data_IF_667074563208
#
_entry.id   IF_667074563208
#
_cell.length_a   1.000
_cell.length_b   1.000
_cell.length_c   1.000
_cell.angle_alpha   90.00
_cell.angle_beta   90.00
_cell.angle_gamma   90.00
#
_symmetry.space_group_name_H-M   'P 1'
#
loop_
_entity.id
_entity.type
_entity.pdbx_description
1 polymer ?
#
# COMPACT_ATOMS: atom_id res chain seq x y z
N UNK A 1 -4.93 -13.59 39.17
CA UNK A 1 -6.14 -12.56 39.73
C UNK A 1 -6.38 -11.09 39.47
N UNK A 2 -5.33 -10.36 39.94
CA UNK A 2 -4.95 -9.31 39.88
C UNK A 2 -5.44 -8.20 38.49
N UNK A 3 -4.86 -9.02 37.26
CA UNK A 3 -5.19 -8.74 36.23
C UNK A 3 -6.77 -7.95 35.98
N UNK A 4 -7.44 -9.47 36.30
CA UNK A 4 -8.98 -9.16 36.20
C UNK A 4 -9.52 -8.45 37.06
N UNK A 5 -9.39 -7.95 38.47
CA UNK A 5 -9.46 -6.94 39.46
C UNK A 5 -9.79 -5.58 38.88
N UNK A 6 -8.13 -5.22 38.07
CA UNK A 6 -8.05 -4.12 37.38
C UNK A 6 -8.54 -4.21 36.31
N UNK A 7 -8.80 -4.96 35.49
CA UNK A 7 -10.07 -5.08 34.12
C UNK A 7 -11.66 -4.47 34.73
N UNK A 8 -11.78 -5.13 35.93
CA UNK A 8 -13.10 -4.55 36.54
C UNK A 8 -13.66 -3.14 37.01
N UNK A 9 -12.11 -2.75 37.40
CA UNK A 9 -12.05 -1.26 37.62
C UNK A 9 -11.37 -0.34 36.09
N UNK A 10 -11.61 -1.46 34.71
CA UNK A 10 -11.48 -0.46 33.58
C UNK A 10 -10.22 0.16 33.96
N UNK A 11 -9.18 -0.06 34.72
CA UNK A 11 -7.74 0.24 34.89
C UNK A 11 -7.12 -1.18 33.67
N UNK A 12 -7.27 -0.49 32.18
CA UNK A 12 -6.84 -1.88 31.42
C UNK A 12 -5.39 -1.68 31.27
N UNK A 13 -4.51 -0.51 31.15
CA UNK A 13 -3.15 -0.38 31.75
C UNK A 13 -2.16 -1.44 32.65
N UNK A 14 -3.06 -1.70 34.13
CA UNK A 14 -2.56 -1.84 35.09
C UNK A 14 -3.06 -3.51 34.89
N UNK A 15 -4.04 -3.83 34.25
CA UNK A 15 -4.51 -5.02 33.89
C UNK A 15 -3.82 -5.91 32.48
N UNK A 16 -2.78 -5.65 31.49
CA UNK A 16 -1.95 -5.65 31.07
C UNK A 16 -0.92 -6.00 31.35
N UNK A 17 -0.31 -5.18 32.25
CA UNK A 17 0.71 -5.54 33.00
C UNK A 17 1.09 -6.48 33.99
N UNK A 18 -0.20 -6.76 34.65
CA UNK A 18 -0.84 -7.41 35.75
C UNK A 18 -0.60 -8.99 34.73
N UNK A 19 -1.47 -9.13 33.84
CA UNK A 19 -1.32 -10.21 32.51
C UNK A 19 0.35 -10.54 32.30
N UNK A 20 0.45 -9.38 31.69
CA UNK A 20 2.11 -9.76 31.09
C UNK A 20 3.14 -10.60 32.16
N UNK A 21 2.85 -10.08 33.70
CA UNK A 21 3.44 -11.21 34.44
C UNK A 21 3.36 -12.31 34.80
N UNK A 22 1.60 -12.59 34.26
CA UNK A 22 1.24 -13.96 34.93
C UNK A 22 2.53 -14.94 33.38
N UNK A 23 1.93 -14.41 32.29
CA UNK A 23 2.34 -14.99 31.58
C UNK A 23 4.27 -15.35 31.11
N UNK A 24 4.90 -13.85 31.83
CA UNK A 24 6.23 -14.62 31.96
C UNK A 24 6.94 -15.78 33.02
N UNK A 25 5.64 -16.36 34.19
CA UNK A 25 6.21 -16.79 34.67
C UNK A 25 6.36 -18.19 34.16
N UNK A 26 5.85 -18.41 33.26
CA UNK A 26 5.56 -19.76 32.07
C UNK A 26 5.39 -20.91 32.53
N UNK A 27 4.03 -20.61 32.76
CA UNK A 27 3.17 -21.87 33.42
C UNK A 27 3.27 -22.84 32.15
N UNK A 28 3.59 -24.50 33.20
CA UNK A 28 3.53 -25.61 31.56
C UNK A 28 1.62 -26.00 31.39
N UNK A 29 0.96 -25.37 32.22
CA UNK A 29 -0.30 -25.11 31.89
C UNK A 29 -0.96 -24.30 30.48
N UNK A 30 -1.53 -24.57 29.53
CA UNK A 30 -1.73 -24.40 28.19
C UNK A 30 -3.15 -23.61 28.25
N UNK A 31 -4.07 -24.05 29.40
CA UNK A 31 -5.42 -23.79 29.18
C UNK A 31 -4.92 -22.44 29.95
N UNK A 32 -4.63 -22.57 31.02
CA UNK A 32 -4.64 -21.03 32.01
C UNK A 32 -3.32 -19.83 31.04
N UNK A 33 -2.84 -20.04 30.37
CA UNK A 33 -2.12 -19.42 29.05
C UNK A 33 -3.02 -19.05 28.40
N UNK A 34 -3.71 -19.64 27.53
CA UNK A 34 -4.86 -19.47 26.65
C UNK A 34 -5.93 -18.38 27.21
N UNK A 35 -5.88 -18.69 28.45
CA UNK A 35 -6.68 -17.79 29.40
C UNK A 35 -6.24 -15.96 30.02
N UNK A 36 -5.10 -16.53 29.99
CA UNK A 36 -3.90 -15.25 30.59
C UNK A 36 -4.22 -14.08 29.25
N UNK A 37 -3.92 -15.12 28.04
CA UNK A 37 -4.25 -14.35 26.54
C UNK A 37 -4.87 -13.68 26.34
N UNK A 38 -5.94 -13.91 26.25
CA UNK A 38 -7.42 -13.93 26.02
C UNK A 38 -7.74 -12.90 26.68
N UNK A 39 -7.47 -12.66 28.02
CA UNK A 39 -7.50 -11.47 28.79
C UNK A 39 -6.92 -10.51 28.92
N UNK A 40 -5.65 -10.63 28.32
CA UNK A 40 -4.90 -9.18 28.44
C UNK A 40 -5.03 -9.11 26.55
N UNK A 41 -5.42 -9.86 25.97
CA UNK A 41 -6.16 -9.12 24.51
C UNK A 41 -7.14 -8.17 24.47
N UNK A 42 -7.92 -8.52 25.71
CA UNK A 42 -9.14 -8.02 25.76
C UNK A 42 -8.70 -6.73 26.35
N UNK A 43 -8.01 -5.97 27.63
CA UNK A 43 -7.14 -5.40 27.73
C UNK A 43 -6.93 -4.60 26.75
N UNK A 44 -5.97 -4.78 26.09
CA UNK A 44 -5.50 -4.10 24.65
C UNK A 44 -6.46 -3.98 23.99
N UNK A 45 -7.46 -4.30 23.51
CA UNK A 45 -8.74 -4.15 22.83
C UNK A 45 -9.09 -2.91 23.13
N UNK A 46 -9.40 -2.98 24.12
CA UNK A 46 -10.15 -1.68 25.18
C UNK A 46 -9.27 -0.40 24.95
N UNK A 47 -8.10 -0.40 25.31
CA UNK A 47 -7.17 0.69 25.07
C UNK A 47 -6.46 1.18 23.67
N UNK A 48 -7.37 0.63 22.60
CA UNK A 48 -7.48 0.50 21.18
C UNK A 48 -6.04 0.34 20.19
N UNK A 49 -4.93 -1.07 21.13
CA UNK A 49 -4.14 -1.31 20.90
C UNK A 49 -3.81 -2.89 20.04
N UNK A 50 -5.15 -2.44 18.97
CA UNK A 50 -5.98 -3.95 18.26
C UNK A 50 -4.61 -4.64 17.67
N UNK A 51 -3.61 -4.46 17.42
CA UNK A 51 -2.41 -5.55 16.20
C UNK A 51 -1.88 -6.50 17.75
N UNK A 52 -1.57 -5.48 18.83
CA UNK A 52 -1.77 -6.36 20.12
C UNK A 52 -2.41 -7.44 20.58
N UNK A 53 -3.97 -6.71 20.99
CA UNK A 53 -4.66 -7.80 21.08
C UNK A 53 -4.80 -9.29 19.73
N UNK A 54 -4.75 -8.45 18.88
CA UNK A 54 -4.99 -9.68 17.99
C UNK A 54 -3.67 -10.56 17.84
N UNK A 55 -2.44 -10.52 18.13
CA UNK A 55 -1.47 -11.01 18.48
C UNK A 55 -1.47 -12.06 19.39
N UNK A 56 -2.20 -11.32 20.65
CA UNK A 56 -2.76 -12.48 21.65
C UNK A 56 -4.01 -13.77 21.81
N UNK A 57 -5.00 -12.82 20.45
CA UNK A 57 -5.93 -13.93 20.16
C UNK A 57 -5.30 -14.93 19.13
N UNK A 58 -4.21 -14.57 18.05
CA UNK A 58 -3.48 -15.96 17.75
C UNK A 58 -3.26 -16.83 18.80
N UNK A 59 -2.18 -16.49 19.19
CA UNK A 59 -1.32 -17.24 20.50
C UNK A 59 -2.14 -18.20 21.13
N UNK A 60 -3.92 -17.02 21.95
CA UNK A 60 -4.44 -18.11 22.61
C UNK A 60 -4.73 -19.20 21.57
N UNK A 61 -5.20 -18.67 20.56
CA UNK A 61 -6.16 -19.55 19.27
C UNK A 61 -5.21 -20.76 19.10
N UNK A 62 -3.90 -20.40 19.00
CA UNK A 62 -2.97 -21.97 18.76
C UNK A 62 -2.62 -22.32 20.58
N UNK A 63 -2.53 -22.16 21.66
CA UNK A 63 -2.90 -22.83 22.76
C UNK A 63 -4.03 -24.11 22.70
N UNK A 64 -4.86 -23.09 22.49
CA UNK A 64 -6.71 -23.50 22.48
C UNK A 64 -7.30 -23.07 21.14
N UNK A 65 -7.30 -24.47 20.09
CA UNK A 65 -8.23 -23.82 19.11
C UNK A 65 -9.61 -23.74 19.34
N UNK A 66 -10.24 -24.49 19.95
CA UNK A 66 -11.85 -24.55 20.34
C UNK A 66 -12.08 -23.58 21.55
N UNK A 67 -11.16 -21.62 21.82
CA UNK A 67 -11.34 -21.22 22.45
C UNK A 67 -11.76 -19.83 21.92
N UNK A 68 -13.42 -20.52 21.75
CA UNK A 68 -13.93 -19.06 20.93
C UNK A 68 -13.96 -17.35 22.06
N UNK A 69 -13.90 -17.63 22.84
CA UNK A 69 -13.84 -15.94 23.28
C UNK A 69 -12.20 -15.10 22.80
N UNK A 70 -11.26 -16.31 22.70
CA UNK A 70 -9.98 -15.57 21.64
C UNK A 70 -10.35 -15.39 20.16
N UNK A 71 -11.02 -16.35 19.52
CA UNK A 71 -11.47 -16.12 17.99
C UNK A 71 -12.68 -14.83 17.81
N UNK A 72 -13.32 -14.97 18.64
CA UNK A 72 -14.16 -13.34 19.47
C UNK A 72 -13.50 -12.11 18.97
N UNK A 73 -12.35 -12.30 19.87
CA UNK A 73 -11.35 -11.19 19.93
C UNK A 73 -10.66 -10.78 18.87
N UNK A 74 -10.26 -12.12 18.18
CA UNK A 74 -9.55 -11.88 16.86
C UNK A 74 -10.41 -11.40 15.70
N UNK A 75 -11.82 -11.78 15.86
CA UNK A 75 -12.65 -11.75 14.42
C UNK A 75 -13.17 -9.85 14.58
N UNK A 76 -13.19 -9.17 16.13
CA UNK A 76 -13.17 -7.92 16.20
C UNK A 76 -11.87 -7.08 15.80
N UNK A 77 -10.84 -7.68 16.45
CA UNK A 77 -9.79 -7.12 15.94
C UNK A 77 -8.92 -6.69 14.75
N UNK A 78 -9.61 -7.68 13.43
CA UNK A 78 -9.37 -7.64 12.23
C UNK A 78 -10.55 -6.67 11.49
N UNK A 79 -11.82 -6.48 12.40
CA UNK A 79 -12.76 -5.59 12.02
C UNK A 79 -12.42 -4.14 12.26
N UNK A 80 -11.65 -3.89 13.25
CA UNK A 80 -11.22 -2.90 13.81
C UNK A 80 -9.55 -2.20 12.78
N UNK A 81 -9.21 -3.03 12.56
CA UNK A 81 -7.73 -3.31 11.24
C UNK A 81 -8.59 -3.08 10.28
N UNK A 82 -9.50 -3.12 9.92
CA UNK A 82 -10.44 -3.16 8.45
C UNK A 82 -9.53 -4.15 7.13
N UNK A 83 -9.75 -5.42 8.14
CA UNK A 83 -9.28 -6.81 7.83
C UNK A 83 -10.40 -7.54 7.42
N UNK A 84 -11.33 -6.82 6.71
CA UNK A 84 -12.55 -7.35 6.61
C UNK A 84 -12.80 -9.10 6.00
N UNK A 85 -12.12 -9.49 5.07
CA UNK A 85 -11.58 -11.37 4.51
C UNK A 85 -11.37 -11.80 5.86
N UNK A 86 -10.19 -11.23 6.41
CA UNK A 86 -10.06 -12.42 7.32
C UNK A 86 -10.66 -12.03 9.00
N UNK A 87 -11.57 -11.40 9.48
CA UNK A 87 -12.67 -10.72 9.86
C UNK A 87 -13.96 -12.18 9.76
N UNK A 88 -14.08 -12.44 8.77
CA UNK A 88 -15.03 -13.24 8.30
C UNK A 88 -14.50 -14.74 8.19
N UNK A 89 -13.15 -15.06 7.86
CA UNK A 89 -12.69 -16.16 8.35
C UNK A 89 -12.84 -16.76 10.21
N UNK A 90 -12.66 -15.56 10.70
CA UNK A 90 -12.19 -16.19 12.00
C UNK A 90 -14.06 -16.07 12.86
N UNK A 91 -14.60 -15.29 11.52
CA UNK A 91 -16.10 -15.52 12.18
C UNK A 91 -16.66 -16.93 11.76
N UNK A 92 -16.35 -17.72 10.85
CA UNK A 92 -16.74 -18.79 9.98
C UNK A 92 -15.92 -20.12 11.25
N UNK A 93 -14.60 -19.79 11.37
CA UNK A 93 -13.66 -20.53 12.49
C UNK A 93 -14.47 -20.83 13.81
N UNK A 94 -14.67 -19.73 14.33
CA UNK A 94 -15.53 -19.84 15.12
C UNK A 94 -16.85 -20.14 15.39
N UNK A 95 -18.22 -20.19 14.21
CA UNK A 95 -19.03 -20.45 14.22
C UNK A 95 -19.24 -21.97 13.61
N UNK A 96 -18.50 -22.80 13.35
CA UNK A 96 -18.03 -23.97 13.19
C UNK A 96 -17.80 -24.66 14.52
N UNK A 97 -17.19 -24.09 15.88
CA UNK A 97 -17.33 -24.51 17.12
C UNK A 97 -18.66 -24.15 17.73
N UNK A 98 -19.37 -23.03 17.61
CA UNK A 98 -20.56 -22.58 18.37
C UNK A 98 -21.69 -21.70 16.86
N UNK A 99 -21.95 -22.51 16.43
CA UNK A 99 -23.27 -21.86 15.01
C UNK A 99 -24.02 -20.64 15.84
N UNK A 100 -24.69 -20.77 16.85
CA UNK A 100 -25.88 -20.27 17.39
C UNK A 100 -24.82 -18.62 18.17
N UNK A 101 -23.50 -18.38 18.19
CA UNK A 101 -22.64 -17.64 18.89
C UNK A 101 -23.06 -16.01 18.31
N UNK A 102 -23.96 -15.32 18.97
CA UNK A 102 -24.61 -14.03 17.85
C UNK A 102 -23.52 -13.18 18.14
N UNK A 103 -22.11 -12.80 18.81
CA UNK A 103 -21.33 -12.06 18.14
C UNK A 103 -20.88 -12.18 17.06
N UNK A 104 -20.53 -13.44 16.59
CA UNK A 104 -19.82 -13.97 15.34
C UNK A 104 -20.52 -13.48 13.84
N UNK A 105 -22.06 -14.15 14.19
CA UNK A 105 -23.08 -14.41 13.16
C UNK A 105 -22.84 -12.49 13.05
N UNK A 106 -23.44 -11.76 14.13
CA UNK A 106 -23.36 -10.03 13.78
C UNK A 106 -22.22 -9.33 13.11
N UNK A 107 -20.78 -10.02 13.09
CA UNK A 107 -19.78 -9.27 13.51
C UNK A 107 -19.21 -9.77 11.98
N UNK A 108 -19.59 -11.18 11.31
CA UNK A 108 -19.63 -11.56 9.90
C UNK A 108 -20.43 -10.61 9.46
N UNK A 109 -21.80 -10.45 9.28
CA UNK A 109 -22.67 -9.58 8.56
C UNK A 109 -22.20 -8.17 8.33
N UNK A 110 -21.97 -7.53 9.30
CA UNK A 110 -20.99 -6.22 9.15
C UNK A 110 -19.57 -6.03 7.98
N UNK A 111 -18.93 -7.32 8.63
CA UNK A 111 -17.85 -7.43 7.89
C UNK A 111 -18.09 -7.40 6.18
N UNK A 112 -18.74 -8.45 6.16
CA UNK A 112 -19.28 -8.93 4.65
C UNK A 112 -20.31 -7.62 3.96
N UNK A 113 -21.00 -7.19 4.34
CA UNK A 113 -21.42 -5.54 4.27
C UNK A 113 -20.20 -4.61 3.74
N UNK A 114 -19.11 -4.54 4.94
CA UNK A 114 -18.12 -3.22 4.37
C UNK A 114 -17.32 -3.75 3.19
N UNK A 115 -17.02 -5.50 3.43
CA UNK A 115 -16.45 -6.00 2.38
C UNK A 115 -17.01 -5.67 0.88
N UNK A 116 -18.18 -5.89 0.91
CA UNK A 116 -18.84 -5.09 -0.81
C UNK A 116 -18.62 -3.92 -1.38
N UNK A 117 -18.78 -3.27 0.02
CA UNK A 117 -18.78 -1.42 -0.20
C UNK A 117 -17.26 -1.62 -0.55
N UNK A 118 -16.16 -1.48 0.35
CA UNK A 118 -14.72 -1.29 0.36
C UNK A 118 -14.53 -2.43 -1.55
N UNK A 119 -15.36 -3.16 -2.00
CA UNK A 119 -14.97 -4.00 -3.56
C UNK A 119 -15.68 -2.91 -4.56
N UNK A 120 -17.16 -2.15 -3.91
CA UNK A 120 -18.07 -1.85 -4.76
C UNK A 120 -17.11 -0.16 -5.33
N UNK A 121 -16.52 0.74 -3.77
CA UNK A 121 -15.84 1.71 -3.93
C UNK A 121 -14.91 1.44 -4.93
N UNK A 122 -13.55 0.49 -4.53
CA UNK A 122 -12.93 -0.16 -5.76
C UNK A 122 -12.98 0.14 -7.06
N UNK A 123 -14.21 -0.93 -7.26
CA UNK A 123 -14.94 -1.07 -8.43
C UNK A 123 -15.06 0.11 -9.03
N UNK A 124 -15.85 1.23 -8.60
CA UNK A 124 -15.91 1.96 -9.17
C UNK A 124 -14.89 3.44 -9.35
N UNK A 125 -13.61 3.00 -8.91
CA UNK A 125 -12.82 3.76 -8.34
C UNK A 125 -11.72 3.28 -9.72
N UNK A 126 -12.05 1.81 -9.85
CA UNK A 126 -11.29 1.50 -11.22
C UNK A 126 -11.80 1.59 -12.12
N UNK A 127 -13.37 1.52 -12.36
CA UNK A 127 -14.09 2.25 -13.71
C UNK A 127 -13.84 3.87 -14.20
N UNK A 128 -13.62 4.62 -12.85
CA UNK A 128 -13.39 6.01 -12.71
C UNK A 128 -11.75 5.88 -13.67
N UNK A 129 -10.92 5.49 -13.40
CA UNK A 129 -9.45 5.32 -13.87
C UNK A 129 -9.63 4.65 -15.47
N UNK A 130 -10.31 3.81 -15.54
CA UNK A 130 -10.40 3.67 -17.02
C UNK A 130 -11.70 4.27 -17.82
N UNK A 131 -12.08 4.93 -17.22
CA UNK A 131 -12.71 6.21 -18.00
C UNK A 131 -11.67 7.49 -17.97
N UNK A 132 -11.04 7.93 -17.12
CA UNK A 132 -9.97 9.05 -17.51
C UNK A 132 -9.10 8.37 -18.28
N UNK A 133 -8.66 7.11 -18.40
CA UNK A 133 -7.92 6.64 -19.63
C UNK A 133 -8.60 6.70 -20.99
N UNK A 134 -9.37 6.54 -21.26
CA UNK A 134 -10.24 6.53 -22.23
C UNK A 134 -10.76 7.89 -22.78
N UNK A 135 -10.05 9.06 -22.00
CA UNK A 135 -9.92 10.48 -22.16
C UNK A 135 -9.60 10.71 -23.94
N UNK A 136 -9.96 11.66 -24.59
CA UNK A 136 -8.91 11.34 -26.34
C UNK A 136 -8.01 11.87 -25.73
N UNK A 137 -7.73 13.37 -24.92
CA UNK A 137 -6.14 13.66 -24.88
C UNK A 137 -5.00 12.46 -24.40
N UNK A 138 -5.91 11.42 -23.68
CA UNK A 138 -4.42 10.62 -23.60
C UNK A 138 -4.38 9.52 -24.41
N UNK A 139 -5.23 9.42 -25.33
CA UNK A 139 -5.58 8.64 -26.64
C UNK A 139 -5.10 8.91 -27.75
N UNK A 140 -4.96 10.14 -27.87
CA UNK A 140 -4.58 10.67 -29.05
C UNK A 140 -3.08 11.09 -28.71
N UNK A 141 -2.06 10.79 -27.85
CA UNK A 141 -0.56 11.06 -27.19
C UNK A 141 -0.33 9.86 -26.91
N UNK A 142 -1.02 8.48 -27.74
CA UNK A 142 -0.62 7.32 -27.57
C UNK A 142 -0.06 6.23 -26.51
N UNK A 143 -0.20 6.87 -25.16
CA UNK A 143 0.78 6.82 -23.75
C UNK A 143 0.13 5.47 -23.44
N UNK A 144 0.94 4.96 -22.70
CA UNK A 144 0.37 3.28 -22.67
C UNK A 144 -0.04 3.49 -21.36
N UNK A 145 -0.61 2.82 -20.47
CA UNK A 145 -1.17 3.24 -18.80
C UNK A 145 -1.25 1.65 -18.95
N UNK A 146 -0.89 0.83 -17.87
CA UNK A 146 -1.33 -0.17 -16.87
C UNK A 146 -1.80 -0.65 -15.52
N UNK A 147 -3.37 -0.24 -15.39
CA UNK A 147 -4.21 -0.51 -14.03
C UNK A 147 -3.55 -1.83 -13.63
N UNK A 148 -2.54 -1.81 -12.75
CA UNK A 148 -2.18 -2.95 -11.81
C UNK A 148 -3.45 -3.27 -10.70
N UNK A 149 -4.05 -4.15 -11.19
CA UNK A 149 -4.60 -5.50 -10.37
C UNK A 149 -4.04 -5.84 -9.04
N UNK A 150 -4.41 -5.51 -7.70
CA UNK A 150 -3.74 -6.44 -6.73
C UNK A 150 -4.67 -7.37 -6.65
N UNK A 151 -3.73 -9.06 -7.55
CA UNK A 151 -3.58 -10.19 -7.26
C UNK A 151 -5.45 -11.14 -6.57
N UNK A 152 -6.36 -10.37 -6.56
CA UNK A 152 -7.85 -10.77 -5.92
C UNK A 152 -8.79 -10.90 -7.47
N UNK A 153 -7.97 -10.81 -8.69
CA UNK A 153 -8.47 -10.56 -9.81
C UNK A 153 -9.08 -11.67 -10.56
N UNK A 154 -10.39 -12.33 -10.29
CA UNK A 154 -11.15 -13.16 -11.20
C UNK A 154 -12.70 -13.37 -10.88
N UNK A 155 -13.02 -12.42 -10.74
CA UNK A 155 -14.77 -12.91 -11.16
C UNK A 155 -15.49 -11.04 -11.34
N UNK A 156 -16.31 -10.92 -12.61
CA UNK A 156 -17.39 -10.07 -12.67
C UNK A 156 -17.23 -8.72 -13.29
N UNK A 157 -16.69 -8.68 -14.49
CA UNK A 157 -16.92 -7.44 -15.60
C UNK A 157 -18.09 -8.25 -16.00
N UNK A 158 -18.98 -7.74 -15.39
CA UNK A 158 -21.02 -7.92 -15.84
C UNK A 158 -21.92 -7.00 -14.68
N UNK A 159 -21.83 -5.76 -14.72
CA UNK A 159 -22.20 -4.72 -14.07
C UNK A 159 -22.14 -3.35 -14.15
N UNK A 160 -21.95 -2.65 -15.48
CA UNK A 160 -22.54 -1.14 -15.26
C UNK A 160 -23.80 -0.64 -15.59
N UNK A 161 -24.23 0.21 -13.99
CA UNK A 161 -25.05 0.90 -14.12
C UNK A 161 -24.60 2.18 -12.97
N UNK A 162 -24.73 3.57 -14.02
CA UNK A 162 -25.04 4.85 -13.24
C UNK A 162 -24.48 5.46 -11.70
N UNK A 163 -23.57 6.11 -11.86
CA UNK A 163 -23.70 7.09 -11.14
C UNK A 163 -22.43 7.89 -10.63
N UNK A 164 -22.47 9.29 -11.03
CA UNK A 164 -21.48 10.65 -10.23
C UNK A 164 -20.23 10.06 -9.98
N UNK A 165 -19.55 11.23 -10.80
CA UNK A 165 -18.17 11.66 -10.62
C UNK A 165 -17.72 12.28 -9.15
N UNK A 166 -16.44 11.59 -8.49
CA UNK A 166 -16.16 12.25 -7.61
C UNK A 166 -15.04 11.68 -6.88
N UNK A 167 -13.91 12.03 -7.12
CA UNK A 167 -12.85 12.45 -5.85
C UNK A 167 -11.70 11.04 -5.90
N UNK A 168 -10.80 10.97 -7.37
CA UNK A 168 -9.88 9.82 -7.23
C UNK A 168 -9.11 9.60 -5.59
N UNK A 169 -9.12 8.44 -5.47
CA UNK A 169 -7.45 8.27 -4.31
C UNK A 169 -6.51 7.38 -5.07
N UNK A 170 -5.39 8.21 -5.31
CA UNK A 170 -4.00 7.33 -5.08
C UNK A 170 -3.41 7.18 -3.79
N UNK A 171 -3.38 6.31 -3.44
CA UNK A 171 -2.80 6.52 -2.25
C UNK A 171 -0.94 6.47 -2.43
N UNK A 172 -0.57 7.68 -3.31
CA UNK A 172 0.63 8.46 -3.28
C UNK A 172 0.54 9.26 -2.15
N UNK A 173 1.63 9.60 -1.61
CA UNK A 173 2.18 10.47 -0.09
C UNK A 173 1.88 11.93 -0.30
N UNK A 174 1.40 12.27 -1.55
CA UNK A 174 0.84 13.73 -1.74
C UNK A 174 -0.40 13.63 -2.26
N UNK A 175 -1.33 12.46 -2.95
CA UNK A 175 -2.76 12.78 -3.40
C UNK A 175 -2.68 13.05 -4.55
N UNK A 176 -1.40 13.48 -5.25
CA UNK A 176 -1.15 14.28 -6.75
C UNK A 176 -2.27 13.77 -7.80
N UNK A 177 -1.94 14.18 -9.13
CA UNK A 177 -2.86 13.70 -10.09
C UNK A 177 -2.64 13.93 -11.34
N UNK A 178 -2.65 13.29 -12.27
CA UNK A 178 -2.39 13.62 -13.79
C UNK A 178 -4.16 14.61 -13.97
N UNK A 179 -3.44 15.88 -14.58
CA UNK A 179 -4.86 16.80 -14.77
C UNK A 179 -4.17 17.46 -16.10
N UNK A 180 -5.24 18.31 -16.77
CA UNK A 180 -5.37 19.22 -17.82
C UNK A 180 -4.87 20.24 -17.27
N UNK A 181 -4.10 20.99 -17.90
CA UNK A 181 -3.89 22.35 -17.38
C UNK A 181 -5.34 23.04 -18.81
N UNK A 182 -4.71 24.52 -18.70
CA UNK A 182 -5.86 25.64 -19.41
C UNK A 182 -5.84 25.72 -20.68
N UNK A 183 -4.60 24.91 -21.36
CA UNK A 183 -4.39 25.07 -22.72
C UNK A 183 -4.35 23.52 -22.95
N UNK A 184 -4.57 22.82 -22.32
CA UNK A 184 -5.37 21.27 -22.51
C UNK A 184 -3.98 20.30 -22.87
N UNK A 185 -2.81 21.03 -22.07
CA UNK A 185 -1.45 19.76 -22.10
C UNK A 185 -1.66 19.30 -20.43
N UNK A 186 -1.72 17.64 -20.43
CA UNK A 186 -1.69 17.34 -19.11
C UNK A 186 -0.08 17.50 -18.53
N UNK A 187 -0.56 17.24 -16.73
CA UNK A 187 0.59 17.76 -15.97
C UNK A 187 0.27 16.43 -15.51
N UNK A 188 1.55 15.74 -15.19
CA UNK A 188 1.94 14.44 -14.54
C UNK A 188 2.29 14.26 -12.76
N UNK A 189 2.20 13.70 -12.16
CA UNK A 189 2.96 13.66 -11.03
C UNK A 189 4.10 12.39 -11.41
N UNK A 190 4.90 13.01 -11.05
CA UNK A 190 6.28 12.17 -11.74
C UNK A 190 7.23 10.89 -10.25
N UNK A 191 7.82 10.27 -9.99
CA UNK A 191 8.18 9.66 -9.50
C UNK A 191 9.75 9.41 -9.90
N UNK A 192 10.85 9.95 -8.93
CA UNK A 192 12.36 9.95 -9.21
C UNK A 192 12.71 9.14 -8.43
N UNK A 193 13.51 8.10 -8.60
CA UNK A 193 13.74 7.07 -7.98
C UNK A 193 15.43 7.42 -7.92
N UNK A 194 16.17 7.13 -6.72
CA UNK A 194 17.61 6.85 -6.96
C UNK A 194 18.38 5.77 -6.01
N UNK A 195 18.79 4.39 -6.64
CA UNK A 195 19.03 3.36 -6.05
C UNK A 195 19.91 3.17 -5.55
N UNK A 196 21.12 4.25 -5.52
CA UNK A 196 22.21 3.85 -5.39
C UNK A 196 22.16 4.34 -3.49
N UNK A 197 21.05 5.27 -3.17
CA UNK A 197 20.99 6.28 -2.05
C UNK A 197 19.64 5.41 -1.35
N UNK A 198 18.47 4.71 -2.11
CA UNK A 198 17.37 4.26 -1.63
C UNK A 198 16.37 5.63 -1.02
N UNK A 199 16.65 6.64 -2.31
CA UNK A 199 15.85 8.17 -2.12
C UNK A 199 14.70 7.88 -2.86
N UNK A 200 14.21 8.93 -3.11
CA UNK A 200 12.79 8.97 -4.01
C UNK A 200 12.64 10.63 -3.93
N UNK A 201 12.69 11.31 -5.01
CA UNK A 201 12.00 12.50 -4.80
C UNK A 201 10.44 12.40 -6.13
N UNK A 202 9.72 13.71 -5.41
CA UNK A 202 8.42 13.34 -6.34
C UNK A 202 8.34 14.95 -6.47
N UNK A 203 7.62 15.23 -7.90
CA UNK A 203 7.12 16.24 -9.00
C UNK A 203 5.68 15.87 -8.68
N UNK A 204 4.83 17.26 -8.09
CA UNK A 204 3.27 16.70 -8.33
C UNK A 204 2.65 17.07 -9.39
N UNK A 205 3.42 18.54 -10.22
CA UNK A 205 3.17 18.42 -11.80
C UNK A 205 4.60 18.99 -12.77
N UNK A 206 4.26 18.18 -13.45
CA UNK A 206 5.59 17.71 -14.47
C UNK A 206 4.89 18.11 -15.75
N UNK A 207 5.21 18.94 -16.38
CA UNK A 207 4.26 19.26 -17.40
C UNK A 207 4.75 18.20 -18.85
N UNK A 208 3.76 18.10 -19.48
CA UNK A 208 4.32 16.86 -20.29
C UNK A 208 4.86 17.39 -21.29
N UNK A 209 5.43 18.70 -21.94
CA UNK A 209 5.97 19.14 -22.87
C UNK A 209 7.92 19.86 -21.85
N UNK A 210 7.78 19.34 -21.01
CA UNK A 210 8.85 20.36 -20.17
C UNK A 210 10.01 18.99 -20.24
N UNK A 211 11.16 19.73 -20.63
CA UNK A 211 12.06 18.73 -20.74
C UNK A 211 13.07 18.16 -19.13
N UNK A 212 12.99 16.72 -19.05
CA UNK A 212 13.52 16.18 -17.92
C UNK A 212 15.25 17.55 -17.07
N UNK A 213 16.31 17.79 -18.26
CA UNK A 213 17.08 18.73 -17.67
C UNK A 213 16.25 19.75 -16.89
N UNK A 214 15.46 20.74 -17.62
CA UNK A 214 14.82 21.51 -16.70
C UNK A 214 14.74 21.14 -15.19
N UNK A 215 14.02 20.18 -15.35
CA UNK A 215 13.35 19.75 -13.89
C UNK A 215 14.33 19.57 -12.94
N UNK A 216 15.86 18.55 -13.32
CA UNK A 216 16.79 18.50 -12.81
C UNK A 216 17.22 19.40 -12.49
N UNK A 217 17.81 20.38 -13.35
CA UNK A 217 18.48 21.39 -12.75
C UNK A 217 17.35 22.22 -11.36
N UNK A 218 16.04 22.25 -11.13
CA UNK A 218 15.71 23.09 -10.84
C UNK A 218 15.43 22.24 -8.88
N UNK A 219 15.86 20.42 -9.35
CA UNK A 219 15.51 19.75 -8.05
C UNK A 219 17.26 19.30 -7.13
N UNK A 220 18.17 19.88 -8.21
CA UNK A 220 19.34 19.83 -7.41
C UNK A 220 20.50 21.07 -7.82
N UNK A 221 19.16 22.29 -8.36
CA UNK A 221 19.76 23.48 -7.70
C UNK A 221 20.26 23.68 -6.04
N UNK A 222 20.19 23.21 -5.40
CA UNK A 222 21.15 22.76 -3.94
C UNK A 222 21.42 21.48 -3.86
N UNK A 223 22.03 21.02 -3.30
CA UNK A 223 22.70 19.48 -3.49
C UNK A 223 21.93 18.83 -2.39
N UNK A 224 21.59 17.81 -2.50
CA UNK A 224 21.01 16.76 -1.69
C UNK A 224 21.75 16.30 -0.11
N UNK A 225 21.35 16.48 1.37
CA UNK A 225 21.81 16.07 2.55
C UNK A 225 22.72 14.99 2.11
N UNK A 226 22.06 13.64 1.50
CA UNK A 226 22.18 12.58 1.32
C UNK A 226 23.63 12.22 0.39
N UNK A 227 23.46 13.16 -0.94
CA UNK A 227 24.87 13.37 -1.44
C UNK A 227 26.25 13.91 -0.97
N UNK A 228 26.94 13.34 -0.05
CA UNK A 228 27.84 13.28 0.71
C UNK A 228 29.41 13.37 -0.51
N UNK A 229 29.14 13.26 -1.66
CA UNK A 229 30.47 13.01 -2.36
C UNK A 229 30.30 14.07 -3.63
N UNK A 230 28.66 14.74 -3.59
CA UNK A 230 28.84 15.95 -4.61
C UNK A 230 28.72 15.15 -5.80
N UNK A 231 27.73 14.37 -6.30
CA UNK A 231 28.11 13.29 -7.65
C UNK A 231 26.79 13.78 -8.41
N UNK A 232 25.68 14.01 -7.73
CA UNK A 232 24.22 13.77 -8.49
C UNK A 232 23.98 15.75 -8.96
N UNK A 233 24.88 16.17 -9.43
CA UNK A 233 24.73 17.38 -10.71
C UNK A 233 24.12 17.08 -11.97
N UNK A 234 23.33 17.88 -12.45
CA UNK A 234 22.34 17.83 -13.43
C UNK A 234 22.87 17.36 -14.99
N UNK A 235 24.22 17.67 -15.52
CA UNK A 235 25.26 17.08 -16.18
C UNK A 235 25.72 15.85 -15.97
N UNK A 236 25.55 15.26 -15.13
CA UNK A 236 26.43 14.11 -14.13
C UNK A 236 25.18 12.69 -14.28
N UNK A 237 23.90 13.25 -14.14
CA UNK A 237 23.44 11.76 -14.15
C UNK A 237 22.67 11.80 -15.67
N UNK A 238 22.25 10.20 -15.14
CA UNK A 238 21.39 9.80 -16.22
C UNK A 238 20.18 9.37 -16.13
N UNK A 239 18.99 8.70 -16.82
CA UNK A 239 17.49 8.49 -16.16
C UNK A 239 17.65 7.51 -17.30
N UNK A 240 16.75 6.30 -16.29
CA UNK A 240 16.41 5.17 -17.18
C UNK A 240 14.89 5.28 -16.69
N UNK A 241 14.19 4.09 -17.62
CA UNK A 241 13.16 3.26 -17.04
C UNK A 241 13.15 1.59 -17.38
N UNK A 242 12.46 1.02 -16.47
CA UNK A 242 12.38 -0.19 -16.25
C UNK A 242 11.23 -0.96 -17.39
N UNK A 243 11.68 -1.74 -18.29
CA UNK A 243 10.72 -2.57 -18.89
C UNK A 243 10.75 -3.71 -17.85
N UNK A 244 9.89 -3.95 -17.13
CA UNK A 244 9.90 -5.05 -15.95
C UNK A 244 9.18 -6.45 -16.33
N UNK A 245 8.34 -6.41 -18.07
CA UNK A 245 8.37 -7.64 -18.26
C UNK A 245 9.25 -8.48 -19.59
N UNK A 246 10.13 -7.74 -19.59
CA UNK A 246 11.43 -8.20 -20.65
C UNK A 246 12.79 -7.87 -19.33
N UNK A 247 12.32 -7.18 -18.17
CA UNK A 247 13.54 -7.31 -17.18
C UNK A 247 14.76 -6.07 -18.04
N UNK A 248 14.45 -5.49 -18.68
CA UNK A 248 15.15 -4.73 -20.12
C UNK A 248 15.19 -3.13 -19.07
N UNK A 249 16.16 -2.22 -19.59
CA UNK A 249 16.54 -0.67 -18.59
C UNK A 249 16.79 -0.14 -20.19
N UNK A 250 15.95 0.97 -20.17
CA UNK A 250 15.94 2.23 -21.48
C UNK A 250 16.27 3.53 -20.87
N UNK A 251 17.33 3.95 -21.42
CA UNK A 251 18.33 4.88 -20.88
C UNK A 251 17.30 6.24 -21.88
N UNK A 252 16.94 7.20 -20.82
CA UNK A 252 16.42 8.36 -21.42
C UNK A 252 16.93 9.78 -21.55
N UNK A 253 16.85 9.98 -22.94
CA UNK A 253 18.01 11.34 -23.36
C UNK A 253 17.17 13.06 -22.06
N UNK A 254 18.04 13.65 -20.95
CA UNK A 254 17.28 14.61 -20.14
C UNK A 254 16.42 15.54 -21.27
N UNK A 255 17.54 15.79 -22.36
CA UNK A 255 17.09 16.92 -23.43
C UNK A 255 15.39 16.45 -23.85
N UNK A 256 15.48 15.66 -23.59
CA UNK A 256 13.70 14.76 -23.86
C UNK A 256 12.55 15.27 -23.25
N UNK A 257 11.32 15.61 -23.64
CA UNK A 257 10.38 16.02 -23.03
C UNK A 257 9.79 14.74 -22.29
N UNK A 258 8.62 14.99 -21.07
CA UNK A 258 7.91 14.01 -20.52
C UNK A 258 7.27 13.04 -21.73
N UNK A 259 6.24 13.97 -22.25
CA UNK A 259 5.65 12.92 -23.61
C UNK A 259 6.38 12.43 -24.44
N UNK A 260 7.63 13.01 -24.99
CA UNK A 260 8.44 11.86 -25.79
C UNK A 260 8.63 10.70 -25.12
N UNK A 261 9.22 10.32 -24.05
CA UNK A 261 9.51 9.23 -23.05
C UNK A 261 8.07 8.56 -22.95
N UNK A 262 6.71 9.11 -22.40
CA UNK A 262 5.52 8.54 -22.47
C UNK A 262 5.00 7.78 -23.70
N UNK A 263 5.47 8.15 -24.71
CA UNK A 263 5.23 7.26 -25.88
C UNK A 263 6.02 6.76 -26.45
N UNK A 264 6.74 6.00 -25.81
CA UNK A 264 7.92 5.08 -26.23
C UNK A 264 6.53 3.75 -25.82
N UNK A 265 7.50 3.18 -26.87
CA UNK A 265 6.34 2.11 -26.92
C UNK A 265 6.80 0.68 -25.64
N UNK A 266 7.88 0.93 -24.76
CA UNK A 266 8.26 0.08 -23.82
C UNK A 266 7.91 0.56 -22.52
N UNK A 267 7.27 2.22 -22.54
CA UNK A 267 7.15 2.39 -21.58
C UNK A 267 5.47 2.47 -20.81
N UNK A 268 5.73 1.84 -19.75
CA UNK A 268 4.04 1.74 -19.12
C UNK A 268 3.67 2.50 -17.56
N UNK A 269 2.92 3.51 -18.10
CA UNK A 269 2.32 4.44 -16.85
C UNK A 269 1.85 3.28 -16.03
N UNK A 270 2.17 3.50 -14.32
CA UNK A 270 1.72 2.46 -13.76
C UNK A 270 0.94 3.41 -12.80
N UNK A 271 -0.35 3.29 -12.41
CA UNK A 271 -1.20 3.68 -11.00
C UNK A 271 -1.00 5.57 -11.62
N UNK A 272 -1.17 5.56 -13.18
CA UNK A 272 -1.32 7.17 -13.46
C UNK A 272 0.24 8.24 -13.00
N UNK A 273 1.21 7.69 -12.33
CA UNK A 273 2.39 7.95 -12.02
C UNK A 273 3.84 7.28 -12.87
N UNK A 274 4.39 8.40 -13.78
CA UNK A 274 5.38 8.22 -14.21
C UNK A 274 6.50 7.85 -13.08
N UNK A 275 7.60 6.93 -13.57
CA UNK A 275 8.50 6.76 -12.36
C UNK A 275 9.54 6.64 -13.49
N UNK A 276 11.21 7.45 -13.18
CA UNK A 276 11.97 7.37 -13.83
C UNK A 276 13.02 6.83 -12.49
N UNK A 277 14.06 6.20 -13.31
CA UNK A 277 15.60 6.11 -12.11
C UNK A 277 16.41 6.76 -12.50
N UNK A 278 17.14 7.59 -11.72
CA UNK A 278 18.26 8.65 -11.80
C UNK A 278 19.66 7.90 -11.28
N UNK A 279 20.23 7.78 -12.26
CA UNK A 279 22.23 7.60 -11.90
C UNK A 279 23.00 8.64 -11.98
N UNK A 280 24.00 8.23 -11.74
CA UNK A 280 25.03 9.29 -11.56
C UNK A 280 26.07 8.34 -12.60
N UNK A 281 26.21 8.98 -13.57
CA UNK A 281 27.46 8.47 -14.78
C UNK A 281 29.11 7.77 -14.04
N UNK A 282 28.57 6.59 -15.01
CA UNK A 282 29.96 5.81 -14.79
C UNK A 282 30.44 5.46 -13.42
N UNK A 283 29.38 5.79 -12.47
CA UNK A 283 29.26 5.47 -11.44
C UNK A 283 30.01 3.97 -10.84
N UNK A 284 30.54 3.32 -9.87
CA UNK A 284 30.60 2.36 -9.30
C UNK A 284 29.25 1.36 -9.10
N UNK A 285 28.59 1.78 -8.73
CA UNK A 285 27.20 1.44 -8.39
C UNK A 285 26.36 1.31 -9.36
N UNK A 286 26.46 2.34 -10.38
CA UNK A 286 25.14 1.92 -11.53
C UNK A 286 26.00 0.71 -13.00
N UNK A 287 27.58 0.92 -13.08
CA UNK A 287 28.31 -0.45 -13.24
C UNK A 287 27.60 -1.52 -12.42
N UNK A 288 27.93 -1.94 -11.37
CA UNK A 288 26.81 -2.90 -10.97
C UNK A 288 26.13 -2.88 -10.87
N UNK A 289 24.50 -2.17 -10.95
CA UNK A 289 23.38 -2.34 -10.97
C UNK A 289 22.87 -2.97 -12.34
N UNK A 290 23.33 -2.17 -13.45
CA UNK A 290 23.15 -2.80 -14.92
C UNK A 290 24.10 -3.75 -14.90
N UNK A 291 25.00 -4.41 -14.23
CA UNK A 291 25.86 -6.09 -14.49
C UNK A 291 25.02 -6.94 -14.71
N UNK A 292 24.56 -7.31 -16.14
CA UNK A 292 23.66 -8.52 -16.33
C UNK A 292 22.22 -8.02 -16.83
N UNK A 293 21.81 -6.81 -16.77
CA UNK A 293 20.76 -6.16 -17.76
C UNK A 293 20.98 -5.76 -19.05
N UNK A 294 20.09 -5.84 -20.12
CA UNK A 294 20.38 -5.82 -21.28
C UNK A 294 19.79 -3.82 -21.02
N UNK A 295 20.68 -2.76 -21.54
CA UNK A 295 20.48 -1.43 -21.67
C UNK A 295 20.35 -0.93 -23.19
N UNK A 296 19.33 -0.19 -23.40
CA UNK A 296 18.67 0.77 -24.63
C UNK A 296 18.89 1.92 -24.68
N UNK A 297 18.78 2.31 -25.61
CA UNK A 297 19.07 3.51 -25.65
C UNK A 297 17.55 4.52 -26.37
N UNK A 298 17.10 5.45 -25.68
CA UNK A 298 15.88 6.36 -26.55
C UNK A 298 16.65 7.46 -27.22
#
# INVERSE_FOLDING_TARGET
NEGNEYFKEKDYGRAVAAYSEGLRKKCEDPELNAVLLTNRGAAHFRLGNYRSALNDAIQAKKLKPTHLKAIIRGALCHMELKNFSEAIAWCEEGLRIDSAEKKLLETRVKADKLKVNVKAAWHLQCLSSALFFSLPPLQERNIKLVLEPSNEEEEILDGLAEISLGGFHSDNATGAKVHLDADGNLNWPVLFLYPEHEQTDFTVAFHENSRFIDHLMVMFAELPPWDLERKYLPSNLELYFEDEEREEMYEVNPEHTLLQVLQHERYFVKAGTPTVLVFVKHSPFSKKYFSGKRVHRL
#
